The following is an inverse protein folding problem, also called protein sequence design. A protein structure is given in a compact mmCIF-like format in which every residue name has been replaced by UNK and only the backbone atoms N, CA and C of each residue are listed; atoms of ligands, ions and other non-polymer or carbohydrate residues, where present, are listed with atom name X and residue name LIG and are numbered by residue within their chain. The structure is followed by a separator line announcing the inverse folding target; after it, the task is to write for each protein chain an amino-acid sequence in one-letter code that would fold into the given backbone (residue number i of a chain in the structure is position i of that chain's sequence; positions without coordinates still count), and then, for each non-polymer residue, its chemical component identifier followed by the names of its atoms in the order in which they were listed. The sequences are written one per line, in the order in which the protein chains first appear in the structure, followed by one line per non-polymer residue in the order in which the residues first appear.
data_IF_470144865294
#
_entry.id   IF_470144865294
#
_cell.length_a   1.000
_cell.length_b   1.000
_cell.length_c   1.000
_cell.angle_alpha   90.00
_cell.angle_beta   90.00
_cell.angle_gamma   90.00
#
_symmetry.space_group_name_H-M   'P 1'
#
loop_
_entity.id
_entity.type
_entity.pdbx_description
1 polymer ?
#
# COMPACT_ATOMS: atom_id res chain seq x y z
N UNK A 1 29.97 48.23 -19.36
CA UNK A 1 28.85 47.16 -19.74
C UNK A 1 28.55 46.30 -18.58
N UNK A 2 27.41 47.23 -18.01
CA UNK A 2 26.57 46.47 -16.84
C UNK A 2 25.87 45.52 -17.50
N UNK A 3 26.49 43.65 -17.12
CA UNK A 3 25.74 42.62 -17.14
C UNK A 3 24.64 42.29 -16.12
N UNK A 4 23.17 42.38 -16.98
CA UNK A 4 22.19 41.90 -16.03
C UNK A 4 22.28 40.44 -15.98
N UNK A 5 22.75 39.92 -15.12
CA UNK A 5 21.99 38.27 -14.48
C UNK A 5 20.74 38.43 -14.50
N UNK A 6 20.13 38.03 -15.25
CA UNK A 6 18.32 37.55 -15.20
C UNK A 6 18.23 36.30 -14.72
N UNK A 7 18.29 35.88 -13.14
CA UNK A 7 18.23 34.74 -12.63
C UNK A 7 17.02 34.14 -12.81
N UNK A 8 16.83 33.41 -13.64
CA UNK A 8 15.41 32.38 -13.61
C UNK A 8 14.89 31.37 -12.13
N UNK A 9 14.22 31.87 -11.72
CA UNK A 9 13.63 31.18 -10.54
C UNK A 9 12.87 30.13 -11.37
N UNK A 10 13.40 28.98 -11.24
CA UNK A 10 12.94 27.53 -11.71
C UNK A 10 11.74 26.93 -10.65
N UNK A 11 10.45 27.71 -10.26
CA UNK A 11 9.59 26.74 -9.23
C UNK A 11 9.45 25.51 -9.57
N UNK A 12 10.10 25.02 -9.22
CA UNK A 12 10.10 23.03 -8.90
C UNK A 12 8.62 23.14 -7.92
N UNK A 13 7.84 23.33 -9.00
CA UNK A 13 6.34 22.76 -8.21
C UNK A 13 6.42 21.39 -7.33
N UNK A 14 6.58 21.84 -5.73
CA UNK A 14 6.23 20.75 -4.60
C UNK A 14 4.84 20.01 -4.69
N UNK A 15 4.49 19.31 -5.21
CA UNK A 15 3.79 17.93 -5.25
C UNK A 15 3.59 17.99 -3.51
N UNK A 16 2.54 18.59 -2.84
CA UNK A 16 1.75 18.52 -1.98
C UNK A 16 1.47 17.11 -1.80
N UNK A 17 1.87 16.05 -1.49
CA UNK A 17 0.98 15.12 -1.23
C UNK A 17 -0.42 15.41 0.13
N UNK A 18 -1.11 15.38 -0.73
CA UNK A 18 -2.57 15.42 -0.10
C UNK A 18 -2.45 13.88 1.16
N UNK A 19 -2.54 14.23 2.10
CA UNK A 19 -3.06 13.40 2.94
C UNK A 19 -4.19 13.48 4.23
N UNK A 20 -4.79 12.24 3.95
CA UNK A 20 -6.31 12.49 5.35
C UNK A 20 -6.04 10.95 6.03
N UNK A 21 -5.78 11.22 7.73
CA UNK A 21 -5.23 10.69 8.33
C UNK A 21 -4.06 9.90 8.61
N UNK A 22 -3.94 8.44 8.21
CA UNK A 22 -2.99 7.80 7.75
C UNK A 22 -2.68 7.70 6.27
N UNK A 23 -3.09 7.70 5.42
CA UNK A 23 -3.14 7.68 3.90
C UNK A 23 -2.86 9.14 3.41
N UNK A 24 -2.15 8.65 2.20
CA UNK A 24 -2.04 9.66 1.39
C UNK A 24 -1.58 9.60 -0.01
N UNK A 25 -2.07 10.15 -1.08
CA UNK A 25 -2.27 10.19 -2.38
C UNK A 25 -0.35 9.53 -2.29
N UNK A 26 -0.79 8.81 -3.49
CA UNK A 26 0.54 7.74 -4.00
C UNK A 26 0.60 6.29 -2.91
N UNK A 27 -0.46 6.52 -1.95
CA UNK A 27 0.14 5.41 -1.21
C UNK A 27 -0.29 4.01 -1.43
N UNK A 28 0.03 2.76 -1.81
CA UNK A 28 -0.34 1.49 -1.94
C UNK A 28 -1.32 1.03 -1.02
N UNK A 29 -2.45 1.04 -1.23
CA UNK A 29 -3.37 0.08 -0.18
C UNK A 29 -4.02 -1.01 -0.42
N UNK A 30 -4.44 -1.74 -0.20
CA UNK A 30 -5.01 -2.94 0.01
C UNK A 30 -6.37 -3.04 0.72
N UNK A 31 -7.65 -3.54 0.29
CA UNK A 31 -8.87 -3.84 1.09
C UNK A 31 -8.88 -4.74 1.23
N UNK A 32 -9.96 -5.19 2.28
CA UNK A 32 -9.71 -6.85 2.91
C UNK A 32 -10.30 -7.70 2.13
N UNK A 33 -10.58 -7.77 0.83
CA UNK A 33 -10.46 -8.91 -0.04
C UNK A 33 -9.40 -9.03 -0.79
N UNK A 34 -8.26 -8.13 -0.99
CA UNK A 34 -7.61 -7.92 -1.73
C UNK A 34 -7.31 -7.22 -3.29
N UNK A 35 -8.07 -6.21 -3.54
CA UNK A 35 -8.34 -5.27 -4.21
C UNK A 35 -7.09 -4.51 -3.43
N UNK A 36 -5.72 -4.40 -4.30
CA UNK A 36 -5.00 -3.24 -4.11
C UNK A 36 -4.81 -2.56 -5.06
N UNK A 37 -4.12 -1.01 -4.80
CA UNK A 37 -4.02 -0.29 -5.65
C UNK A 37 -3.26 1.31 -5.08
N UNK A 38 -3.10 2.34 -5.86
CA UNK A 38 -2.50 3.98 -5.21
C UNK A 38 -3.84 4.51 -5.12
N UNK A 39 -3.62 4.86 -3.93
CA UNK A 39 -4.57 6.66 -3.44
C UNK A 39 -4.41 7.99 -4.55
N UNK A 40 -5.58 8.09 -4.87
CA UNK A 40 -5.34 9.41 -6.09
C UNK A 40 -6.40 10.96 -5.36
N UNK A 41 -7.70 10.50 -4.58
CA UNK A 41 -7.87 11.16 -3.72
C UNK A 41 -8.79 11.06 -2.39
N UNK A 42 -9.21 11.91 -1.92
CA UNK A 42 -10.11 11.87 -0.76
C UNK A 42 -11.23 12.32 -1.07
N UNK A 43 -12.70 11.38 -0.52
CA UNK A 43 -13.53 12.40 -0.12
C UNK A 43 -13.80 12.03 1.38
N UNK A 44 -13.50 13.64 2.03
CA UNK A 44 -13.09 13.41 3.48
C UNK A 44 -14.85 13.76 4.04
N UNK A 45 -15.41 14.38 3.19
CA UNK A 45 -17.15 14.19 3.79
C UNK A 45 -17.65 12.83 4.29
N UNK A 46 -17.78 11.94 3.09
CA UNK A 46 -17.95 11.16 3.35
C UNK A 46 -16.90 9.84 3.84
N UNK A 47 -15.87 9.98 3.64
CA UNK A 47 -14.97 8.85 4.49
C UNK A 47 -14.88 8.66 3.84
N UNK A 48 -14.45 8.31 2.46
CA UNK A 48 -14.09 7.54 1.26
C UNK A 48 -12.82 8.01 1.15
N UNK A 49 -11.94 6.96 -0.01
CA UNK A 49 -11.02 7.00 -0.44
C UNK A 49 -10.98 6.55 -1.94
N UNK A 50 -10.46 7.28 -2.82
CA UNK A 50 -10.47 6.74 -4.13
C UNK A 50 -9.55 6.09 -4.12
N UNK A 51 -9.03 4.98 -4.78
CA UNK A 51 -8.05 4.03 -5.10
C UNK A 51 -8.34 3.64 -6.91
N UNK A 52 -7.00 4.22 -7.53
CA UNK A 52 -6.62 3.54 -8.52
C UNK A 52 -6.02 2.16 -8.50
N UNK A 53 -6.64 0.81 -9.42
CA UNK A 53 -6.42 -0.58 -9.20
C UNK A 53 -5.31 -1.11 -9.86
N UNK A 54 -4.51 -1.73 -9.31
CA UNK A 54 -3.26 -2.51 -9.99
C UNK A 54 -3.75 -2.82 -11.38
N UNK A 55 -4.87 -3.77 -11.26
CA UNK A 55 -5.16 -4.85 -12.49
C UNK A 55 -6.27 -4.36 -13.10
N UNK A 56 -6.56 -3.30 -13.07
CA UNK A 56 -7.91 -2.71 -14.23
C UNK A 56 -7.70 -1.17 -14.66
N UNK A 57 -8.51 -0.82 -15.42
CA UNK A 57 -8.56 0.57 -16.12
C UNK A 57 -9.44 1.03 -14.86
N UNK A 58 -9.28 1.38 -13.85
CA UNK A 58 -10.60 2.14 -12.98
C UNK A 58 -10.33 2.93 -11.50
N UNK A 59 -10.29 4.04 -11.37
CA UNK A 59 -10.52 4.24 -9.83
C UNK A 59 -11.84 4.12 -9.08
N UNK A 60 -11.86 3.69 -8.00
CA UNK A 60 -13.05 3.33 -7.19
C UNK A 60 -12.86 3.96 -5.87
N UNK A 61 -14.09 4.13 -5.39
CA UNK A 61 -14.07 4.36 -4.20
C UNK A 61 -14.27 3.66 -2.99
N UNK A 62 -13.02 3.17 -2.00
CA UNK A 62 -13.12 2.39 -0.28
C UNK A 62 -13.38 3.42 0.77
N UNK A 63 -14.15 2.74 1.41
CA UNK A 63 -14.55 2.90 2.83
C UNK A 63 -12.88 3.24 3.56
N UNK A 64 -12.75 4.12 4.23
CA UNK A 64 -11.36 4.02 4.50
C UNK A 64 -11.09 3.32 5.70
N UNK A 65 -12.29 2.76 6.62
CA UNK A 65 -11.37 1.47 7.52
C UNK A 65 -11.53 0.75 7.01
N UNK A 66 -11.82 0.11 6.11
CA UNK A 66 -11.84 -1.25 4.79
C UNK A 66 -9.75 -1.01 4.62
N UNK A 67 -9.15 -0.41 4.44
CA UNK A 67 -7.94 0.09 3.69
C UNK A 67 -6.92 -0.19 4.24
N UNK A 68 -5.38 -1.04 4.59
CA UNK A 68 -4.24 -1.08 5.03
C UNK A 68 -3.63 -0.59 4.13
N UNK A 69 -2.49 0.52 4.40
CA UNK A 69 -1.66 0.99 3.97
C UNK A 69 -0.49 0.21 3.40
N UNK A 70 0.22 -0.15 2.76
CA UNK A 70 1.42 -1.03 2.68
C UNK A 70 2.64 -0.78 3.07
N UNK A 71 3.09 -1.14 4.09
CA UNK A 71 4.12 -0.89 5.10
C UNK A 71 5.42 -1.86 4.83
N UNK A 72 6.83 -1.75 5.47
CA UNK A 72 8.15 -2.74 5.06
C UNK A 72 7.30 -3.77 6.68
N UNK A 73 7.09 -4.03 7.68
CA UNK A 73 7.22 -4.68 8.87
C UNK A 73 5.43 -3.83 9.15
N UNK A 74 4.89 -5.20 9.85
CA UNK A 74 3.29 -5.65 10.31
C UNK A 74 3.84 -6.42 11.59
N UNK A 75 3.43 -6.18 12.80
CA UNK A 75 3.88 -7.01 13.67
C UNK A 75 4.70 -8.04 13.95
N UNK A 76 5.85 -7.62 13.79
CA UNK A 76 7.30 -8.41 13.56
C UNK A 76 7.17 -9.35 11.95
N UNK A 77 6.10 -9.22 11.60
CA UNK A 77 6.43 -9.70 10.38
C UNK A 77 6.95 -8.96 9.44
N UNK A 78 7.98 -9.17 8.14
CA UNK A 78 8.47 -7.94 7.10
C UNK A 78 8.23 -8.57 6.01
N UNK A 79 8.30 -7.45 4.83
CA UNK A 79 8.20 -8.13 3.40
C UNK A 79 9.82 -8.28 3.39
N UNK A 80 9.81 -9.83 2.77
CA UNK A 80 10.59 -10.72 2.19
C UNK A 80 10.89 -11.49 4.02
N UNK A 81 10.27 -11.88 4.55
CA UNK A 81 10.20 -12.90 5.45
C UNK A 81 9.82 -13.78 4.81
N UNK A 82 10.41 -15.07 5.49
CA UNK A 82 9.75 -16.49 5.30
C UNK A 82 9.11 -16.83 6.82
N UNK A 83 7.47 -17.01 6.37
CA UNK A 83 6.59 -17.25 7.38
C UNK A 83 6.06 -18.79 7.19
N UNK A 84 5.58 -19.37 8.20
CA UNK A 84 5.22 -20.81 8.52
C UNK A 84 3.62 -19.83 8.48
N UNK A 85 2.47 -20.71 7.82
CA UNK A 85 0.67 -20.69 8.11
C UNK A 85 0.42 -21.38 8.84
N UNK A 86 -0.87 -21.68 9.20
CA UNK A 86 -1.76 -22.48 9.92
C UNK A 86 -1.56 -23.77 9.25
N UNK A 87 -1.32 -24.19 8.20
CA UNK A 87 -1.05 -25.60 7.94
C UNK A 87 0.03 -26.16 7.40
N UNK A 88 1.55 -25.19 8.23
CA UNK A 88 2.20 -25.69 8.12
C UNK A 88 3.03 -25.30 6.48
N UNK A 89 3.06 -24.59 5.72
CA UNK A 89 3.54 -24.55 4.54
C UNK A 89 4.39 -23.28 4.84
N UNK A 90 5.12 -23.04 3.90
CA UNK A 90 6.35 -22.30 4.03
C UNK A 90 5.83 -20.80 2.69
N UNK A 91 5.74 -19.76 3.35
CA UNK A 91 5.72 -18.54 2.26
C UNK A 91 6.58 -17.88 2.52
N UNK A 92 6.38 -16.85 1.53
CA UNK A 92 7.45 -15.79 1.19
C UNK A 92 6.40 -14.63 1.21
N UNK A 93 6.82 -13.59 2.29
CA UNK A 93 6.16 -12.11 2.21
C UNK A 93 6.35 -11.40 1.10
N UNK A 94 5.43 -11.07 0.22
CA UNK A 94 5.58 -9.87 -0.60
C UNK A 94 5.22 -8.56 -0.51
N UNK A 95 4.01 -8.31 0.63
CA UNK A 95 3.71 -6.97 0.76
C UNK A 95 3.18 -7.26 2.12
N UNK A 96 2.61 -6.18 3.14
CA UNK A 96 2.14 -6.11 4.53
C UNK A 96 1.62 -4.81 4.49
N UNK A 97 0.42 -5.14 5.06
CA UNK A 97 -0.65 -4.00 5.40
C UNK A 97 -1.02 -3.68 6.38
N UNK A 98 -1.16 -2.58 6.96
CA UNK A 98 -1.40 -1.82 8.15
C UNK A 98 -3.10 -2.85 9.16
N UNK A 99 -3.80 -2.90 8.20
CA UNK A 99 -4.79 -3.50 8.73
C UNK A 99 -4.61 -4.97 8.91
N UNK A 100 -3.37 -5.44 9.02
CA UNK A 100 -3.29 -7.32 9.48
C UNK A 100 -3.49 -8.02 8.47
N UNK A 101 -3.27 -7.41 7.24
CA UNK A 101 -3.03 -8.63 5.92
C UNK A 101 -2.27 -8.50 5.15
N UNK A 102 -1.24 -9.48 4.33
CA UNK A 102 -0.58 -9.66 3.70
C UNK A 102 -0.39 -10.66 2.70
N UNK A 103 -0.02 -10.28 1.93
CA UNK A 103 0.35 -10.73 0.33
C UNK A 103 1.49 -12.11 0.09
N UNK A 104 1.38 -13.11 0.50
CA UNK A 104 2.47 -13.89 0.46
C UNK A 104 2.43 -15.01 -0.84
N UNK A 105 3.72 -15.08 -1.52
CA UNK A 105 4.09 -16.41 -1.88
C UNK A 105 3.81 -17.58 -1.67
N UNK A 106 3.38 -18.81 -1.80
CA UNK A 106 3.79 -20.11 -1.62
C UNK A 106 4.27 -20.71 -2.74
N UNK A 107 5.53 -21.22 -2.38
CA UNK A 107 6.41 -22.01 -3.33
C UNK A 107 5.77 -23.35 -3.48
N UNK A 108 5.25 -24.17 -2.84
CA UNK A 108 3.93 -25.46 -2.85
C UNK A 108 3.11 -25.28 -3.84
N UNK A 109 2.12 -24.42 -3.44
CA UNK A 109 0.94 -23.94 -4.52
C UNK A 109 1.65 -23.27 -5.21
N UNK A 110 2.55 -22.73 -5.96
CA UNK A 110 2.78 -21.75 -6.92
C UNK A 110 1.69 -20.97 -6.92
N UNK A 111 2.01 -19.88 -5.93
CA UNK A 111 0.57 -18.84 -5.90
C UNK A 111 0.88 -17.87 -5.17
N UNK A 112 0.38 -16.57 -5.44
CA UNK A 112 0.41 -15.72 -4.59
C UNK A 112 -1.46 -15.92 -3.30
N UNK A 113 -0.98 -15.75 -2.61
CA UNK A 113 -2.08 -15.15 -1.37
C UNK A 113 -2.83 -14.39 -0.55
N UNK A 114 -3.78 -14.38 0.01
CA UNK A 114 -3.65 -13.06 1.02
C UNK A 114 -3.80 -13.50 2.51
N UNK A 115 -3.14 -13.41 3.54
CA UNK A 115 -3.00 -14.27 4.66
C UNK A 115 -3.22 -12.84 6.03
N UNK A 116 -4.16 -13.51 6.87
CA UNK A 116 -3.85 -12.67 8.01
C UNK A 116 -3.04 -13.31 8.60
N UNK A 117 -1.92 -11.79 9.26
CA UNK A 117 -0.67 -11.74 10.32
C UNK A 117 -0.82 -12.42 11.06
N UNK A 118 -1.63 -12.93 11.47
CA UNK A 118 -2.34 -13.20 12.64
C UNK A 118 -1.96 -14.70 12.99
N UNK A 119 -2.05 -15.23 11.66
CA UNK A 119 -1.75 -16.50 11.18
C UNK A 119 -0.45 -17.15 11.18
N UNK A 120 0.31 -15.99 11.03
CA UNK A 120 1.54 -16.49 10.01
C UNK A 120 2.81 -16.52 11.13
N UNK A 121 3.73 -17.40 11.19
CA UNK A 121 4.68 -17.57 12.64
C UNK A 121 6.19 -17.19 11.51
N UNK A 122 6.84 -16.15 11.97
CA UNK A 122 8.04 -15.93 11.13
C UNK A 122 8.87 -17.30 11.88
N UNK A 123 10.08 -17.65 10.74
CA UNK A 123 10.91 -18.53 10.71
C UNK A 123 12.46 -18.11 10.96
#
# INVERSE_FOLDING_TARGET
MKKLILLLLMTTGVFANECYKNLCTDDLVMDQYGWSGWVTSFDVENNLVEVQLSHGPGTYQFPYQDLGKSVECFSKICVEDYVMDKYNEVNIVLEIYTHGRAKVFSPDRDGTFIMNTKELTKL
#
